data_IF_772340662014
#
_entry.id   IF_772340662014
#
_cell.length_a   1.000
_cell.length_b   1.000
_cell.length_c   1.000
_cell.angle_alpha   90.00
_cell.angle_beta   90.00
_cell.angle_gamma   90.00
#
_symmetry.space_group_name_H-M   'P 1'
#
loop_
_entity.id
_entity.type
_entity.pdbx_description
1 polymer ?
#
# COMPACT_ATOMS: atom_id res chain seq x y z
N UNK A 1 19.44 -34.58 -1.51
CA UNK A 1 19.98 -33.36 -1.52
C UNK A 1 19.33 -32.60 -0.53
N UNK A 2 19.60 -32.72 0.71
CA UNK A 2 18.69 -32.12 2.02
C UNK A 2 18.57 -30.33 1.88
N UNK A 3 17.48 -30.18 2.18
CA UNK A 3 17.55 -28.07 2.22
C UNK A 3 17.96 -27.84 3.19
N UNK A 4 18.43 -26.67 3.49
CA UNK A 4 19.12 -25.54 4.26
C UNK A 4 18.27 -25.60 5.35
N UNK A 5 16.95 -25.42 5.59
CA UNK A 5 15.84 -25.39 6.33
C UNK A 5 16.00 -26.26 7.24
N UNK A 6 15.96 -28.10 6.60
CA UNK A 6 15.95 -29.30 7.26
C UNK A 6 16.98 -29.69 8.42
N UNK A 7 18.56 -29.19 7.26
CA UNK A 7 19.93 -29.82 7.80
C UNK A 7 19.73 -28.70 9.09
N UNK A 8 19.21 -27.61 9.60
CA UNK A 8 19.81 -26.29 10.70
C UNK A 8 17.70 -26.05 11.35
N UNK A 9 16.93 -27.31 11.86
CA UNK A 9 15.87 -27.00 11.92
C UNK A 9 16.32 -26.72 13.87
N UNK A 10 17.38 -27.70 14.44
CA UNK A 10 17.47 -27.24 16.06
C UNK A 10 17.70 -26.05 15.93
N UNK A 11 18.66 -24.95 14.93
CA UNK A 11 19.40 -23.65 14.82
C UNK A 11 18.38 -22.24 14.55
N UNK A 12 17.47 -23.01 13.72
CA UNK A 12 16.45 -21.55 13.02
C UNK A 12 15.28 -21.59 14.06
N UNK A 13 15.22 -20.52 14.47
CA UNK A 13 14.53 -19.76 15.52
C UNK A 13 12.67 -19.25 14.55
N UNK A 14 13.08 -19.60 13.16
CA UNK A 14 11.89 -19.30 11.97
C UNK A 14 12.21 -18.79 10.95
N UNK A 15 11.41 -18.60 9.48
CA UNK A 15 10.84 -18.57 8.48
C UNK A 15 10.62 -17.12 8.38
N UNK A 16 11.26 -16.44 8.01
CA UNK A 16 10.43 -14.41 7.63
C UNK A 16 10.12 -14.51 6.57
N UNK A 17 8.89 -14.58 6.21
CA UNK A 17 7.86 -15.09 5.46
C UNK A 17 7.16 -13.28 4.59
N UNK A 18 7.68 -12.22 5.59
CA UNK A 18 7.66 -10.85 5.01
C UNK A 18 8.49 -9.96 4.60
N UNK A 19 8.03 -8.84 3.85
CA UNK A 19 9.11 -8.13 3.31
C UNK A 19 9.13 -6.85 4.85
N UNK A 20 10.22 -6.88 5.59
CA UNK A 20 10.46 -5.72 6.10
C UNK A 20 9.66 -4.26 5.84
N UNK A 21 10.12 -3.89 4.47
CA UNK A 21 9.00 -2.42 4.27
C UNK A 21 9.67 -2.98 2.82
N UNK A 22 8.19 -2.57 1.95
CA UNK A 22 8.03 -2.22 0.51
C UNK A 22 8.77 -0.80 0.48
N UNK A 23 9.26 -0.49 -0.34
CA UNK A 23 9.17 1.05 -0.53
C UNK A 23 9.10 1.07 -2.50
N UNK A 24 7.84 1.90 -2.33
CA UNK A 24 7.84 1.88 -4.11
C UNK A 24 8.24 3.29 -4.54
N UNK A 25 9.49 3.67 -4.76
CA UNK A 25 9.87 4.98 -5.34
C UNK A 25 9.37 4.96 -7.11
N UNK A 26 9.28 5.94 -7.52
CA UNK A 26 8.67 6.99 -8.44
C UNK A 26 7.73 7.97 -8.65
N UNK A 27 8.05 9.01 -9.99
CA UNK A 27 7.86 9.83 -9.87
C UNK A 27 6.06 9.47 -10.81
N UNK A 28 5.41 9.79 -10.44
CA UNK A 28 4.14 10.25 -11.10
C UNK A 28 3.71 11.26 -11.83
N UNK A 29 3.98 11.95 -12.72
CA UNK A 29 4.01 13.13 -13.34
C UNK A 29 2.41 12.78 -14.68
N UNK A 30 1.79 13.78 -14.03
CA UNK A 30 1.78 15.49 -13.70
C UNK A 30 1.66 15.40 -12.30
N UNK A 31 0.88 14.51 -11.72
CA UNK A 31 0.03 14.33 -10.16
C UNK A 31 1.43 14.51 -8.94
N UNK A 32 2.84 14.79 -9.13
CA UNK A 32 3.92 14.54 -8.20
C UNK A 32 4.39 15.75 -7.60
N UNK A 33 3.28 16.99 -8.03
CA UNK A 33 3.54 18.36 -7.56
C UNK A 33 2.71 18.96 -7.72
N UNK A 34 2.03 20.00 -6.81
CA UNK A 34 1.33 20.61 -6.62
C UNK A 34 0.43 21.53 -8.01
N UNK A 35 1.06 22.23 -8.46
CA UNK A 35 0.88 22.88 -10.10
C UNK A 35 0.25 21.44 -11.22
N UNK A 36 0.62 20.45 -11.16
CA UNK A 36 0.46 19.57 -11.68
C UNK A 36 -0.59 18.70 -11.72
N UNK A 37 -0.94 18.58 -10.38
CA UNK A 37 -1.95 18.43 -9.57
C UNK A 37 -3.46 18.52 -9.83
N UNK A 38 -3.21 20.49 -9.69
CA UNK A 38 -4.11 21.38 -10.18
C UNK A 38 -4.67 21.39 -11.63
N UNK A 39 -3.56 21.18 -12.77
CA UNK A 39 -3.64 21.18 -14.11
C UNK A 39 -4.52 19.86 -14.30
N UNK A 40 -4.27 18.62 -13.59
CA UNK A 40 -4.82 17.10 -13.90
C UNK A 40 -6.46 17.53 -13.72
N UNK A 41 -6.76 17.63 -12.37
CA UNK A 41 -7.85 17.63 -11.86
C UNK A 41 -8.96 18.81 -12.95
N UNK A 42 -8.08 19.99 -13.13
CA UNK A 42 -8.80 20.90 -14.20
C UNK A 42 -9.33 20.35 -15.56
N UNK A 43 -8.38 19.34 -15.82
CA UNK A 43 -8.61 18.54 -16.99
C UNK A 43 -9.58 17.90 -17.04
N UNK A 44 -9.99 16.94 -15.75
CA UNK A 44 -11.10 16.47 -15.55
C UNK A 44 -12.36 16.78 -15.16
N UNK A 45 -12.20 17.78 -14.92
CA UNK A 45 -13.48 19.18 -14.66
C UNK A 45 -13.71 19.20 -13.49
N UNK A 46 -12.80 19.06 -12.81
CA UNK A 46 -12.55 18.83 -10.84
C UNK A 46 -12.52 19.88 -10.40
N UNK A 47 -12.85 21.00 -9.55
CA UNK A 47 -12.46 21.87 -8.87
C UNK A 47 -11.83 21.82 -8.03
N UNK A 48 -10.72 22.26 -7.61
CA UNK A 48 -9.84 22.14 -6.54
C UNK A 48 -10.39 22.08 -5.31
N UNK A 49 -11.48 22.40 -4.70
CA UNK A 49 -12.35 22.65 -3.37
C UNK A 49 -13.28 20.78 -3.37
N UNK A 50 -13.23 20.37 -4.56
CA UNK A 50 -14.36 19.30 -4.77
C UNK A 50 -13.20 17.99 -5.01
N UNK A 51 -12.16 18.31 -4.41
CA UNK A 51 -10.80 17.25 -4.26
C UNK A 51 -11.18 16.64 -3.47
N UNK A 52 -12.30 16.02 -2.31
CA UNK A 52 -12.10 15.00 -1.91
C UNK A 52 -13.16 14.29 -2.49
N UNK A 53 -13.76 14.99 -3.07
CA UNK A 53 -14.36 13.61 -4.18
C UNK A 53 -13.89 12.50 -5.50
N UNK A 54 -12.50 13.18 -5.48
CA UNK A 54 -11.74 12.26 -6.62
C UNK A 54 -10.78 11.54 -5.32
N UNK A 55 -10.17 11.85 -4.44
CA UNK A 55 -9.60 11.53 -3.74
C UNK A 55 -9.93 10.16 -3.03
N UNK A 56 -11.31 10.29 -2.09
CA UNK A 56 -11.83 9.57 -1.48
C UNK A 56 -12.13 8.00 -1.98
N UNK A 57 -12.55 8.27 -3.06
CA UNK A 57 -12.80 6.80 -3.65
C UNK A 57 -11.93 6.15 -4.21
N UNK A 58 -10.79 6.20 -4.66
CA UNK A 58 -9.29 5.95 -4.53
C UNK A 58 -8.83 5.37 -3.63
N UNK A 59 -8.75 6.30 -2.59
CA UNK A 59 -8.08 5.67 -0.70
C UNK A 59 -9.20 4.39 -0.43
N UNK A 60 -10.26 4.38 -0.62
CA UNK A 60 -11.59 3.36 -0.32
C UNK A 60 -11.59 2.54 -1.23
N UNK A 61 -10.91 1.86 -2.52
CA UNK A 61 -10.57 1.11 -3.08
C UNK A 61 -9.40 0.33 -2.49
N UNK A 62 -8.10 1.30 -3.04
CA UNK A 62 -6.82 0.85 -1.81
C UNK A 62 -7.25 0.15 -0.77
N UNK A 63 -8.05 0.46 0.67
CA UNK A 63 -8.40 -0.03 1.40
C UNK A 63 -9.27 -1.13 1.13
N UNK A 64 -10.13 -1.23 0.76
CA UNK A 64 -10.99 -2.72 0.54
C UNK A 64 -10.37 -3.90 0.04
N UNK A 65 -9.57 -3.42 -1.04
CA UNK A 65 -8.28 -4.23 -1.51
C UNK A 65 -7.46 -5.37 -0.28
N UNK A 66 -6.98 -4.52 0.20
CA UNK A 66 -6.03 -4.82 1.35
C UNK A 66 -7.08 -5.30 2.72
N UNK A 67 -8.37 -5.30 2.68
CA UNK A 67 -8.76 -5.57 3.69
C UNK A 67 -9.13 -6.80 3.22
N UNK A 68 -9.58 -7.19 1.98
CA UNK A 68 -10.07 -8.22 1.34
C UNK A 68 -9.13 -9.26 1.18
N UNK A 69 -7.86 -8.98 0.94
CA UNK A 69 -6.89 -9.87 1.01
C UNK A 69 -5.92 -10.43 2.16
N UNK A 70 -7.05 -9.54 3.48
CA UNK A 70 -5.99 -9.83 4.47
C UNK A 70 -6.68 -10.95 4.69
N UNK A 71 -8.31 -10.74 4.68
CA UNK A 71 -9.71 -11.56 5.07
C UNK A 71 -9.11 -13.09 4.82
N UNK A 72 -8.60 -13.29 3.36
CA UNK A 72 -8.84 -14.38 2.41
C UNK A 72 -7.48 -15.14 2.73
N UNK A 73 -6.44 -14.05 3.54
CA UNK A 73 -5.36 -14.72 4.23
C UNK A 73 -5.28 -14.96 5.70
N UNK A 74 -6.67 -14.74 6.43
CA UNK A 74 -6.73 -14.96 7.59
C UNK A 74 -5.81 -13.96 8.60
N UNK A 75 -5.61 -12.54 8.23
CA UNK A 75 -4.60 -11.75 8.99
C UNK A 75 -5.26 -10.40 9.03
N UNK A 76 -5.00 -10.02 10.49
CA UNK A 76 -5.75 -8.92 10.97
C UNK A 76 -5.05 -7.76 10.50
N UNK A 77 -6.10 -6.44 10.44
CA UNK A 77 -5.04 -5.67 10.17
C UNK A 77 -5.05 -4.47 11.22
N UNK A 78 -3.81 -3.94 11.50
CA UNK A 78 -3.73 -3.03 12.75
C UNK A 78 -3.14 -1.69 12.13
N UNK A 79 -4.23 -0.56 12.77
CA UNK A 79 -4.37 1.25 12.07
C UNK A 79 -3.06 1.39 12.70
N UNK A 80 -1.84 2.06 12.40
CA UNK A 80 -1.08 2.74 13.32
C UNK A 80 -1.73 3.82 13.47
N UNK A 81 -1.61 4.55 14.32
CA UNK A 81 -2.39 6.18 15.13
C UNK A 81 -1.60 6.43 15.43
N UNK A 82 -0.95 7.82 15.30
CA UNK A 82 0.42 9.01 16.02
C UNK A 82 -0.40 8.87 17.53
N UNK A 83 0.86 9.03 18.52
CA UNK A 83 0.68 8.78 19.95
C UNK A 83 1.07 10.18 20.40
#
# INVERSE_FOLDING_TARGET
MVLLTEKHESELYGVLNSYDRIVIAGHLQPLSYAKGMTKYLYQEGIRIFDYQGFAQPLRELVRANAEQIAQENGVEIEFVTKH
#
